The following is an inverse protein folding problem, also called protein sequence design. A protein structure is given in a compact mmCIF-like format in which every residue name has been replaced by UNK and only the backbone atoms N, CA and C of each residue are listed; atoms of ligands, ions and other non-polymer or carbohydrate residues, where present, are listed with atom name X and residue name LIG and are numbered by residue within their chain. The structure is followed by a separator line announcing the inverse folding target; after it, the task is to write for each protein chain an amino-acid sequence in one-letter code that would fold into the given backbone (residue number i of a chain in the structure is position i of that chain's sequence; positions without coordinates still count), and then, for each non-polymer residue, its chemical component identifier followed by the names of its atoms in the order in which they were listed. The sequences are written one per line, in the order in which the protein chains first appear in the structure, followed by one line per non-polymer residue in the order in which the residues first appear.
data_IF_994122085557
#
_entry.id   IF_994122085557
#
_cell.length_a   1.000
_cell.length_b   1.000
_cell.length_c   1.000
_cell.angle_alpha   90.00
_cell.angle_beta   90.00
_cell.angle_gamma   90.00
#
_symmetry.space_group_name_H-M   'P 1'
#
loop_
_entity.id
_entity.type
_entity.pdbx_description
1 polymer ?
#
# COMPACT_ATOMS: atom_id res chain seq x y z
N UNK A 1 53.61 0.38 -12.65
CA UNK A 1 52.40 1.06 -11.78
C UNK A 1 52.06 0.77 -11.11
N UNK A 2 51.85 1.23 -9.97
CA UNK A 2 50.86 1.21 -9.28
C UNK A 2 49.20 2.04 -9.59
N UNK A 3 48.48 1.32 -9.77
CA UNK A 3 47.16 1.92 -10.54
C UNK A 3 46.43 2.18 -9.29
N UNK A 4 46.36 2.93 -8.10
CA UNK A 4 45.86 3.28 -7.33
C UNK A 4 43.89 3.98 -7.74
N UNK A 5 43.21 2.74 -7.85
CA UNK A 5 41.55 3.09 -8.04
C UNK A 5 41.18 4.34 -7.34
N UNK A 6 41.29 5.83 -7.87
CA UNK A 6 40.72 6.38 -6.57
C UNK A 6 39.25 6.72 -7.64
N UNK A 7 38.02 6.37 -5.96
CA UNK A 7 37.05 6.75 -6.49
C UNK A 7 35.95 5.54 -6.63
N UNK A 8 35.23 4.96 -6.27
CA UNK A 8 34.48 3.92 -7.11
C UNK A 8 32.90 4.96 -7.50
N UNK A 9 32.87 4.83 -8.94
CA UNK A 9 32.07 5.25 -8.97
C UNK A 9 30.21 4.84 -8.56
N UNK A 10 31.05 3.54 -8.65
CA UNK A 10 29.76 1.98 -8.18
C UNK A 10 28.90 2.77 -6.78
N UNK A 11 29.81 3.57 -5.90
CA UNK A 11 28.98 3.68 -4.24
C UNK A 11 28.68 4.67 -4.87
N UNK A 12 28.73 5.83 -5.50
CA UNK A 12 27.64 6.87 -6.37
C UNK A 12 26.28 6.47 -6.42
N UNK A 13 26.64 5.91 -7.63
CA UNK A 13 25.68 5.41 -8.86
C UNK A 13 24.28 4.30 -8.07
N UNK A 14 25.12 3.28 -7.00
CA UNK A 14 24.29 2.30 -6.05
C UNK A 14 23.52 3.35 -5.13
N UNK A 15 24.01 4.36 -4.47
CA UNK A 15 23.50 5.16 -3.39
C UNK A 15 22.31 6.03 -4.07
N UNK A 16 22.99 6.29 -5.41
CA UNK A 16 21.24 7.15 -6.06
C UNK A 16 19.86 6.58 -6.37
N UNK A 17 20.97 5.21 -6.79
CA UNK A 17 19.65 4.18 -7.04
C UNK A 17 18.86 3.99 -6.17
N UNK A 18 19.54 3.76 -4.70
CA UNK A 18 19.01 3.18 -3.67
C UNK A 18 17.67 4.29 -3.11
N UNK A 19 18.71 5.46 -3.45
CA UNK A 19 17.53 6.75 -2.74
C UNK A 19 16.38 6.77 -3.51
N UNK A 20 16.79 6.38 -5.21
CA UNK A 20 15.47 6.44 -5.78
C UNK A 20 14.46 4.81 -5.60
N UNK A 21 15.10 4.13 -5.98
CA UNK A 21 13.57 3.11 -5.03
C UNK A 21 13.31 3.38 -4.27
N UNK A 22 13.95 3.68 -2.98
CA UNK A 22 12.97 3.78 -1.75
C UNK A 22 11.92 4.92 -1.67
N UNK A 23 12.63 6.12 -2.62
CA UNK A 23 11.55 7.35 -2.41
C UNK A 23 10.39 6.88 -3.44
N UNK A 24 10.77 6.07 -4.89
CA UNK A 24 9.76 5.21 -5.11
C UNK A 24 8.48 4.41 -4.75
N UNK A 25 9.10 4.01 -3.70
CA UNK A 25 8.72 2.71 -2.95
C UNK A 25 7.68 3.31 -1.86
N UNK A 26 8.25 4.37 -1.21
CA UNK A 26 7.67 5.34 -0.30
C UNK A 26 6.07 5.49 -0.69
N UNK A 27 6.23 6.56 -2.37
CA UNK A 27 5.04 7.19 -2.80
C UNK A 27 4.20 6.28 -2.90
N UNK A 28 4.45 4.81 -3.26
CA UNK A 28 3.62 3.81 -3.91
C UNK A 28 2.85 3.59 -2.78
N UNK A 29 3.60 3.02 -1.55
CA UNK A 29 2.85 2.66 -0.43
C UNK A 29 2.03 3.64 -0.06
N UNK A 30 2.23 5.25 -0.01
CA UNK A 30 1.39 6.09 0.59
C UNK A 30 0.34 6.32 -0.27
N UNK A 31 0.20 5.94 -1.81
CA UNK A 31 -0.59 6.12 -2.70
C UNK A 31 -1.79 5.18 -2.48
N UNK A 32 -1.34 3.67 -2.07
CA UNK A 32 -1.85 2.45 -1.75
C UNK A 32 -3.04 2.71 -0.43
N UNK A 33 -1.97 3.14 0.47
CA UNK A 33 -2.82 3.25 1.72
C UNK A 33 -3.71 4.18 1.83
N UNK A 34 -3.88 5.58 1.08
CA UNK A 34 -5.05 7.16 0.65
C UNK A 34 -5.70 5.75 0.42
N UNK A 35 -5.81 5.25 -0.92
CA UNK A 35 -6.52 5.00 -1.81
C UNK A 35 -7.64 3.89 -0.82
N UNK A 36 -6.92 2.66 -0.22
CA UNK A 36 -7.06 1.43 1.04
C UNK A 36 -7.88 2.10 1.92
N UNK A 37 -7.88 3.57 2.75
CA UNK A 37 -8.13 3.75 3.78
C UNK A 37 -9.69 4.95 3.13
N UNK A 38 -9.36 5.39 1.81
CA UNK A 38 -10.66 6.34 1.50
C UNK A 38 -11.51 5.12 1.05
N UNK A 39 -11.56 4.28 0.44
CA UNK A 39 -12.15 3.06 0.12
C UNK A 39 -13.24 2.55 1.08
N UNK A 40 -12.50 2.32 2.19
CA UNK A 40 -13.02 1.77 3.62
C UNK A 40 -13.97 2.67 3.90
N UNK A 41 -13.47 4.22 4.21
CA UNK A 41 -14.45 5.56 4.83
C UNK A 41 -15.88 5.53 3.89
N UNK A 42 -15.58 5.18 2.42
CA UNK A 42 -16.65 5.51 1.67
C UNK A 42 -17.66 3.95 1.63
N UNK A 43 -17.04 3.02 2.05
CA UNK A 43 -18.10 1.73 2.44
C UNK A 43 -18.96 2.55 3.71
N UNK A 44 -18.10 2.61 4.75
CA UNK A 44 -18.75 3.04 6.03
C UNK A 44 -20.12 4.08 5.73
N UNK A 45 -19.61 5.22 4.93
CA UNK A 45 -20.62 6.06 4.70
C UNK A 45 -21.65 5.60 3.52
N UNK A 46 -21.32 4.61 3.31
CA UNK A 46 -22.94 3.86 2.31
C UNK A 46 -23.56 3.09 3.07
N UNK A 47 -22.55 2.24 3.77
CA UNK A 47 -23.62 1.48 4.56
C UNK A 47 -24.12 2.41 5.70
N UNK A 48 -23.74 3.40 6.62
CA UNK A 48 -24.72 4.78 7.23
C UNK A 48 -25.26 5.19 6.04
N UNK A 49 -25.46 5.40 5.32
CA UNK A 49 -25.95 6.03 4.24
C UNK A 49 -27.25 5.13 4.46
N UNK A 50 -27.59 4.09 3.61
CA UNK A 50 -28.33 2.72 3.21
C UNK A 50 -29.08 2.66 4.77
N UNK A 51 -28.57 2.58 5.90
CA UNK A 51 -29.52 2.45 7.33
C UNK A 51 -30.10 3.90 7.44
N UNK A 52 -29.30 5.14 7.22
CA UNK A 52 -30.26 6.44 7.69
C UNK A 52 -31.33 6.35 6.46
N UNK A 53 -31.24 6.04 5.02
CA UNK A 53 -32.68 6.19 4.53
C UNK A 53 -33.75 5.03 5.00
N UNK A 54 -33.52 4.20 5.02
CA UNK A 54 -34.69 3.46 5.72
C UNK A 54 -34.93 4.38 6.82
N UNK A 55 -34.67 4.94 7.90
CA UNK A 55 -35.17 5.69 8.92
C UNK A 55 -35.40 7.00 8.80
N UNK A 56 -35.37 7.61 7.44
CA UNK A 56 -35.58 8.97 7.30
C UNK A 56 -36.68 9.37 7.31
N UNK A 57 -37.74 8.58 6.75
CA UNK A 57 -39.01 9.21 7.20
C UNK A 57 -39.81 8.98 8.51
N UNK A 58 -39.77 7.87 9.02
CA UNK A 58 -40.49 7.63 10.24
C UNK A 58 -39.36 8.73 11.17
N UNK A 59 -38.13 8.56 11.31
CA UNK A 59 -37.46 10.06 12.46
C UNK A 59 -38.10 11.37 12.13
N UNK A 60 -38.51 11.58 10.62
CA UNK A 60 -38.62 12.78 10.20
C UNK A 60 -40.40 12.75 10.79
N UNK A 61 -41.10 11.50 10.80
CA UNK A 61 -42.30 12.04 11.27
C UNK A 61 -42.62 11.88 12.69
N UNK A 62 -41.84 11.65 13.53
CA UNK A 62 -41.47 11.36 14.99
C UNK A 62 -41.02 13.20 15.19
N UNK A 63 -40.22 13.70 14.45
CA UNK A 63 -39.92 14.90 14.70
C UNK A 63 -40.97 15.87 14.12
N UNK A 64 -41.75 15.85 13.53
CA UNK A 64 -42.89 16.67 13.41
C UNK A 64 -43.58 16.38 13.83
N UNK A 65 -44.14 15.12 15.29
CA UNK A 65 -45.08 15.10 15.97
C UNK A 65 -44.32 15.15 17.41
N UNK A 66 -43.20 15.42 17.26
CA UNK A 66 -42.42 16.22 18.31
C UNK A 66 -42.43 15.25 19.53
N UNK A 67 -42.51 13.97 18.97
CA UNK A 67 -42.13 12.80 19.69
C UNK A 67 -40.39 12.45 19.88
N UNK A 68 -39.86 13.28 20.87
CA UNK A 68 -38.25 12.99 20.94
C UNK A 68 -38.26 11.52 21.23
N UNK A 69 -39.25 10.87 22.27
CA UNK A 69 -38.70 9.04 22.47
C UNK A 69 -38.89 7.95 21.72
N UNK A 70 -39.83 8.18 20.29
CA UNK A 70 -39.83 7.53 19.28
C UNK A 70 -38.30 7.80 18.36
N UNK A 71 -38.32 9.32 17.90
CA UNK A 71 -36.50 9.51 17.22
C UNK A 71 -35.47 9.10 18.29
N UNK A 72 -35.51 8.94 19.66
CA UNK A 72 -34.60 8.68 19.80
C UNK A 72 -34.20 7.15 19.78
N UNK A 73 -35.43 6.35 19.88
CA UNK A 73 -35.45 4.84 19.74
C UNK A 73 -35.04 4.34 18.12
N UNK A 74 -35.54 5.08 16.89
CA UNK A 74 -35.00 5.47 16.07
C UNK A 74 -33.51 5.29 15.76
N UNK A 75 -33.01 5.91 16.11
CA UNK A 75 -31.41 6.26 16.29
C UNK A 75 -30.49 5.51 16.86
N UNK A 76 -31.58 5.08 18.11
CA UNK A 76 -31.21 3.54 18.48
C UNK A 76 -31.06 2.22 17.81
N UNK A 77 -31.76 2.16 17.14
CA UNK A 77 -32.46 1.08 15.92
C UNK A 77 -30.80 1.15 14.97
N UNK A 78 -30.93 2.53 14.64
CA UNK A 78 -29.66 2.57 13.40
C UNK A 78 -27.97 2.20 14.21
N UNK A 79 -27.83 2.54 15.57
CA UNK A 79 -26.66 1.28 15.94
C UNK A 79 -26.54 0.53 15.82
N UNK A 80 -27.31 -0.45 15.50
CA UNK A 80 -27.45 -1.89 14.93
C UNK A 80 -26.35 -2.50 14.15
N UNK A 81 -26.02 -1.52 13.00
CA UNK A 81 -24.93 -1.12 12.01
C UNK A 81 -23.53 -1.39 12.08
N UNK A 82 -23.49 -1.05 13.79
CA UNK A 82 -21.90 -1.14 14.51
C UNK A 82 -20.97 -0.90 13.69
N UNK A 83 -21.28 0.88 12.96
CA UNK A 83 -20.42 1.54 12.65
C UNK A 83 -20.67 2.95 13.25
N UNK A 84 -21.65 3.56 13.86
CA UNK A 84 -21.80 4.64 13.80
C UNK A 84 -21.27 5.15 15.29
N UNK A 85 -20.42 5.87 15.43
CA UNK A 85 -19.78 6.66 16.54
C UNK A 85 -20.64 7.59 17.44
N UNK A 86 -21.45 8.58 16.69
CA UNK A 86 -22.50 9.23 17.49
C UNK A 86 -23.18 9.94 16.27
N UNK A 87 -24.21 10.15 16.70
CA UNK A 87 -25.65 10.86 15.88
C UNK A 87 -25.91 12.37 16.68
N UNK A 88 -26.19 13.22 16.06
CA UNK A 88 -26.61 14.85 16.33
C UNK A 88 -27.49 14.69 15.49
N UNK A 89 -28.53 15.48 16.08
CA UNK A 89 -30.35 16.19 15.32
C UNK A 89 -29.71 17.48 15.92
N UNK A 90 -30.04 18.46 14.26
CA UNK A 90 -29.99 19.80 14.17
C UNK A 90 -31.01 19.96 13.92
N UNK A 91 -32.10 21.08 14.49
CA UNK A 91 -32.91 21.68 13.60
C UNK A 91 -33.04 22.69 12.87
N UNK A 92 -33.65 23.27 11.90
CA UNK A 92 -33.68 24.67 11.63
C UNK A 92 -32.94 26.01 12.75
N UNK A 93 -32.11 26.37 12.68
CA UNK A 93 -31.81 27.26 13.99
C UNK A 93 -30.17 26.85 14.50
N UNK A 94 -29.77 25.42 13.99
CA UNK A 94 -28.39 25.34 14.23
C UNK A 94 -28.73 24.71 15.96
N UNK A 95 -30.21 24.68 16.38
CA UNK A 95 -30.22 23.92 17.89
C UNK A 95 -29.99 22.90 17.95
N UNK A 96 -29.17 22.27 18.21
CA UNK A 96 -28.44 21.36 18.96
C UNK A 96 -30.11 20.54 19.83
N UNK A 97 -30.97 19.30 18.98
CA UNK A 97 -32.06 18.71 20.03
C UNK A 97 -31.62 17.43 20.46
N UNK A 98 -30.94 17.02 19.50
CA UNK A 98 -30.18 15.45 20.20
C UNK A 98 -28.70 15.18 20.05
N UNK A 99 -27.93 14.31 21.22
CA UNK A 99 -26.84 13.94 20.78
C UNK A 99 -26.80 12.54 21.04
N UNK A 100 -26.84 11.68 20.71
CA UNK A 100 -26.66 10.22 21.19
C UNK A 100 -25.26 9.95 21.05
N UNK A 101 -24.12 9.15 21.82
CA UNK A 101 -22.68 9.01 21.58
C UNK A 101 -22.71 6.93 21.84
N UNK A 102 -22.55 6.19 20.80
CA UNK A 102 -22.54 5.36 20.75
C UNK A 102 -21.41 4.22 20.68
N UNK A 103 -20.25 4.97 20.79
CA UNK A 103 -18.82 4.93 20.65
C UNK A 103 -18.33 4.97 21.97
N UNK A 104 -17.20 4.66 22.55
CA UNK A 104 -16.36 4.84 23.90
C UNK A 104 -15.49 5.63 23.45
N UNK A 105 -15.38 7.19 23.98
CA UNK A 105 -14.18 8.10 23.76
C UNK A 105 -13.01 6.94 23.97
N UNK A 106 -11.87 6.95 23.25
CA UNK A 106 -11.29 6.27 23.46
C UNK A 106 -9.87 7.33 22.80
N UNK A 107 -8.74 7.80 23.35
CA UNK A 107 -7.92 9.18 23.56
C UNK A 107 -7.30 8.40 21.49
N UNK A 108 -7.47 9.48 20.99
CA UNK A 108 -6.88 9.26 19.36
C UNK A 108 -5.82 10.08 19.37
N UNK A 109 -4.17 9.91 19.33
CA UNK A 109 -3.32 10.95 18.63
C UNK A 109 -3.83 12.26 17.51
N UNK A 110 -3.65 13.60 18.27
CA UNK A 110 -4.21 14.61 17.21
C UNK A 110 -3.69 14.79 16.10
N UNK A 111 -2.06 14.12 15.86
CA UNK A 111 -1.57 14.13 14.31
C UNK A 111 -2.58 13.03 13.29
N UNK A 112 -2.61 11.83 13.92
CA UNK A 112 -3.79 11.07 13.67
C UNK A 112 -5.12 11.08 12.69
N UNK A 113 -5.47 12.01 13.80
CA UNK A 113 -6.63 12.96 12.73
C UNK A 113 -6.78 13.41 11.92
N UNK A 114 -5.70 14.29 11.73
CA UNK A 114 -5.19 15.17 10.27
C UNK A 114 -4.75 14.42 9.35
N UNK A 115 -3.77 13.21 9.43
CA UNK A 115 -3.38 12.57 8.75
C UNK A 115 -4.58 11.48 8.29
N UNK A 116 -5.67 10.98 8.98
CA UNK A 116 -6.90 10.35 8.10
C UNK A 116 -7.64 10.97 8.28
N UNK A 117 -8.05 12.09 8.12
CA UNK A 117 -9.48 12.69 7.76
C UNK A 117 -10.36 12.91 8.90
N UNK A 118 -10.15 12.00 10.07
CA UNK A 118 -10.93 11.92 11.34
C UNK A 118 -11.35 13.12 12.10
N UNK A 119 -12.98 12.84 11.82
CA UNK A 119 -14.12 12.47 12.00
C UNK A 119 -14.73 12.28 10.54
N UNK A 120 -15.03 10.80 10.50
CA UNK A 120 -15.78 10.67 8.71
C UNK A 120 -17.36 10.90 9.16
N UNK A 121 -17.65 12.12 9.04
CA UNK A 121 -19.49 12.67 8.80
C UNK A 121 -20.16 12.55 7.95
N UNK A 122 -21.18 12.16 8.29
CA UNK A 122 -22.43 12.27 7.18
C UNK A 122 -23.85 13.26 7.35
N UNK A 123 -24.36 14.68 6.25
CA UNK A 123 -25.30 15.00 7.09
C UNK A 123 -26.45 14.93 5.99
N UNK A 124 -27.52 13.96 6.48
CA UNK A 124 -28.60 14.25 5.62
C UNK A 124 -29.60 14.80 6.38
N UNK A 125 -30.22 15.64 4.99
CA UNK A 125 -31.12 16.65 5.27
C UNK A 125 -32.54 15.89 5.74
N UNK A 126 -33.34 16.19 6.83
CA UNK A 126 -34.30 16.38 6.96
C UNK A 126 -36.04 17.34 6.06
N UNK A 127 -36.31 16.70 5.37
CA UNK A 127 -37.85 17.31 4.83
C UNK A 127 -39.40 17.05 5.37
N UNK A 128 -39.95 18.58 6.08
CA UNK A 128 -41.13 18.24 6.75
C UNK A 128 -41.99 17.63 5.14
N UNK A 129 -42.82 16.64 5.73
CA UNK A 129 -44.04 15.74 4.82
C UNK A 129 -43.67 15.96 2.92
N UNK A 130 -43.64 14.93 1.92
CA UNK A 130 -44.47 14.45 0.86
C UNK A 130 -43.97 15.37 0.03
N UNK A 131 -43.29 14.93 -0.80
CA UNK A 131 -43.10 15.81 -2.70
C UNK A 131 -42.52 17.22 -2.24
N UNK A 132 -41.82 18.08 -1.51
CA UNK A 132 -41.65 19.15 -1.34
C UNK A 132 -39.97 19.09 -2.34
N UNK A 133 -40.02 19.59 -3.64
CA UNK A 133 -38.74 19.30 -4.36
C UNK A 133 -37.77 20.09 -3.93
N UNK A 134 -36.80 19.41 -4.45
CA UNK A 134 -35.23 20.13 -4.10
C UNK A 134 -34.67 21.53 -4.25
N UNK A 135 -35.76 22.02 -4.00
CA UNK A 135 -35.87 23.80 -3.96
C UNK A 135 -36.98 24.57 -2.52
N UNK A 136 -37.39 23.59 -1.64
CA UNK A 136 -37.91 23.65 -0.65
C UNK A 136 -36.71 23.60 0.61
N UNK A 137 -36.70 24.74 1.86
CA UNK A 137 -35.25 24.87 2.54
C UNK A 137 -35.47 23.80 3.64
N UNK A 138 -34.53 22.58 4.05
CA UNK A 138 -34.49 21.53 4.99
C UNK A 138 -35.43 21.94 6.49
N UNK A 139 -36.03 21.17 6.90
CA UNK A 139 -36.30 21.31 8.53
C UNK A 139 -35.07 21.11 9.60
N UNK A 140 -34.43 20.20 9.30
CA UNK A 140 -33.27 19.94 9.58
C UNK A 140 -32.20 19.12 9.30
N UNK A 141 -31.03 18.83 10.05
CA UNK A 141 -30.03 17.78 10.22
C UNK A 141 -29.43 16.77 10.50
N UNK A 142 -29.42 15.49 10.30
CA UNK A 142 -28.74 14.63 10.82
C UNK A 142 -27.48 14.47 10.76
N UNK A 143 -26.66 15.02 11.52
CA UNK A 143 -24.99 14.72 11.36
C UNK A 143 -24.90 13.05 12.00
N UNK A 144 -24.49 12.27 11.51
CA UNK A 144 -23.95 11.06 11.45
C UNK A 144 -22.84 10.85 11.36
N UNK A 145 -21.88 10.61 12.83
CA UNK A 145 -20.34 9.98 13.01
C UNK A 145 -20.22 9.08 12.88
N UNK A 146 -19.47 8.25 11.68
CA UNK A 146 -18.39 6.92 12.31
C UNK A 146 -17.41 6.83 13.20
N UNK A 147 -17.88 5.77 14.43
CA UNK A 147 -16.77 5.46 15.05
C UNK A 147 -15.18 5.74 14.76
N UNK A 148 -14.93 6.55 14.77
CA UNK A 148 -13.25 6.88 14.66
C UNK A 148 -12.05 6.22 15.06
N UNK A 149 -12.70 5.75 16.64
CA UNK A 149 -11.46 4.58 16.76
C UNK A 149 -11.51 3.33 15.81
N UNK A 150 -12.92 2.80 14.98
CA UNK A 150 -12.57 2.00 14.36
C UNK A 150 -12.00 2.41 12.78
N UNK A 151 -11.87 3.36 12.85
CA UNK A 151 -11.29 4.29 11.21
C UNK A 151 -9.63 4.03 11.76
N UNK A 152 -9.57 4.32 12.93
CA UNK A 152 -8.13 4.58 13.69
C UNK A 152 -7.36 3.22 13.44
N UNK A 153 -7.56 1.97 14.21
CA UNK A 153 -7.28 0.68 14.10
C UNK A 153 -7.95 0.08 12.63
N UNK A 154 -8.44 0.63 11.37
CA UNK A 154 -8.18 -0.57 10.32
C UNK A 154 -6.82 0.61 9.92
N UNK A 155 -7.56 1.88 9.98
CA UNK A 155 -5.79 2.64 9.28
C UNK A 155 -4.30 1.83 9.81
N UNK A 156 -4.29 1.34 11.04
CA UNK A 156 -3.42 1.10 11.49
C UNK A 156 -3.05 -0.37 11.07
N UNK A 157 -3.88 -1.66 10.83
CA UNK A 157 -4.05 -2.45 10.79
C UNK A 157 -3.58 -2.96 9.15
N UNK A 158 -4.20 -1.83 8.19
CA UNK A 158 -3.79 -1.68 6.69
C UNK A 158 -2.32 -0.95 6.39
N UNK A 159 -1.70 -0.20 7.39
CA UNK A 159 -1.08 0.00 7.43
C UNK A 159 0.51 -1.01 7.33
N UNK A 160 -0.22 -1.54 8.52
CA UNK A 160 0.98 -2.90 9.15
C UNK A 160 0.76 -3.94 8.32
N UNK A 161 -0.75 -4.50 7.50
CA UNK A 161 -0.59 -5.72 6.27
C UNK A 161 0.18 -4.89 4.89
N UNK A 162 -0.06 -3.64 4.42
CA UNK A 162 0.81 -3.32 3.47
C UNK A 162 2.39 -3.49 3.84
N UNK A 163 2.94 -2.46 4.72
CA UNK A 163 4.28 -3.13 4.76
C UNK A 163 4.73 -4.43 5.02
N UNK A 164 3.97 -5.33 5.74
CA UNK A 164 4.50 -6.79 6.10
C UNK A 164 4.66 -7.36 4.65
N UNK A 165 3.20 -7.21 4.03
CA UNK A 165 3.50 -8.03 2.53
C UNK A 165 4.30 -7.77 1.36
N UNK A 166 4.76 -5.55 1.42
CA UNK A 166 5.88 -5.22 0.39
C UNK A 166 7.30 -6.24 1.37
N UNK A 167 7.69 -6.27 2.93
CA UNK A 167 8.40 -6.10 2.91
C UNK A 167 8.92 -8.38 2.68
N UNK A 168 7.98 -8.77 2.78
CA UNK A 168 7.73 -10.18 2.50
C UNK A 168 8.15 -10.55 0.85
N UNK A 169 7.77 -9.32 -0.12
CA UNK A 169 8.00 -9.56 -1.11
C UNK A 169 9.30 -9.50 -1.42
N UNK A 170 9.91 -8.11 -0.93
CA UNK A 170 10.94 -7.63 -1.29
C UNK A 170 12.13 -8.82 -0.44
N UNK A 171 11.57 -10.04 0.37
CA UNK A 171 12.34 -10.72 0.85
C UNK A 171 12.65 -11.56 -0.40
N UNK A 172 11.48 -12.39 -0.71
CA UNK A 172 11.22 -13.31 -1.60
C UNK A 172 12.14 -13.30 -3.33
N UNK A 173 12.02 -11.60 -3.44
CA UNK A 173 12.69 -11.25 -4.51
C UNK A 173 14.47 -11.14 -3.91
N UNK A 174 14.43 -10.77 -2.76
CA UNK A 174 16.08 -10.46 -2.80
C UNK A 174 16.69 -12.02 -2.66
N UNK A 175 15.74 -13.28 -2.12
CA UNK A 175 16.46 -14.37 -1.85
C UNK A 175 16.71 -15.13 -3.47
N UNK A 176 15.25 -14.96 -4.20
CA UNK A 176 15.27 -15.51 -5.56
C UNK A 176 16.93 -14.75 -6.71
N UNK A 177 16.83 -13.53 -6.22
CA UNK A 177 17.77 -12.82 -6.92
C UNK A 177 19.19 -12.95 -6.94
N UNK A 178 19.28 -13.51 -5.31
CA UNK A 178 20.17 -13.86 -4.88
C UNK A 178 21.17 -15.36 -5.24
N UNK A 179 19.65 -16.43 -5.40
CA UNK A 179 20.17 -17.47 -6.10
C UNK A 179 20.48 -17.63 -7.19
N UNK A 180 19.68 -16.85 -8.17
CA UNK A 180 19.97 -16.61 -9.58
C UNK A 180 21.22 -16.58 -9.81
N UNK A 181 21.27 -15.07 -9.21
CA UNK A 181 22.67 -14.44 -9.52
C UNK A 181 24.34 -15.83 -9.29
N UNK A 182 23.89 -16.64 -8.13
CA UNK A 182 24.71 -17.29 -7.66
C UNK A 182 24.55 -18.26 -8.49
N UNK A 183 24.01 -19.09 -8.85
CA UNK A 183 23.39 -20.19 -9.72
C UNK A 183 23.65 -19.92 -11.40
N UNK A 184 23.31 -19.04 -11.92
CA UNK A 184 24.04 -18.91 -13.38
C UNK A 184 24.70 -17.93 -13.53
N UNK A 185 25.75 -16.80 -12.69
CA UNK A 185 26.64 -16.34 -13.02
C UNK A 185 27.90 -16.77 -12.26
N UNK A 186 27.81 -16.73 -11.02
CA UNK A 186 28.92 -16.64 -9.99
C UNK A 186 29.72 -18.05 -9.96
N UNK A 187 28.52 -19.35 -9.87
CA UNK A 187 29.28 -20.56 -9.99
C UNK A 187 29.48 -20.96 -11.71
N UNK A 188 29.37 -20.67 -12.41
CA UNK A 188 30.31 -21.01 -13.62
C UNK A 188 31.37 -20.18 -13.97
N UNK A 189 31.19 -18.62 -13.63
CA UNK A 189 32.73 -17.80 -13.87
C UNK A 189 33.40 -18.54 -12.71
N UNK A 190 33.22 -19.22 -11.32
CA UNK A 190 33.80 -19.51 -10.54
C UNK A 190 35.17 -21.21 -11.17
N UNK A 191 34.36 -21.73 -12.10
CA UNK A 191 34.24 -23.04 -12.79
C UNK A 191 35.63 -22.53 -13.77
N UNK A 192 35.34 -21.66 -14.32
CA UNK A 192 36.09 -20.95 -15.06
C UNK A 192 37.68 -20.93 -14.95
N UNK A 193 37.22 -19.58 -13.82
CA UNK A 193 38.74 -19.41 -13.37
C UNK A 193 39.47 -20.39 -12.39
N UNK A 194 38.97 -21.24 -11.58
CA UNK A 194 39.81 -22.56 -11.23
C UNK A 194 40.62 -23.09 -12.09
N UNK A 195 39.83 -23.73 -13.29
CA UNK A 195 40.24 -24.67 -14.19
C UNK A 195 41.58 -23.33 -15.12
N UNK A 196 41.50 -21.96 -15.47
CA UNK A 196 42.41 -21.40 -15.55
C UNK A 196 43.34 -21.01 -14.67
N UNK A 197 43.64 -21.32 -13.56
CA UNK A 197 43.88 -20.85 -12.28
C UNK A 197 44.87 -22.32 -11.77
N UNK A 198 45.17 -22.97 -12.58
CA UNK A 198 45.13 -24.52 -12.36
C UNK A 198 46.55 -24.69 -12.96
N UNK A 199 47.78 -25.41 -12.64
CA UNK A 199 49.25 -25.27 -12.90
C UNK A 199 49.37 -26.53 -13.94
N UNK A 200 48.50 -26.76 -14.62
CA UNK A 200 48.37 -27.59 -15.84
C UNK A 200 47.36 -26.53 -17.08
N UNK A 201 48.46 -27.16 -18.01
CA UNK A 201 48.35 -25.77 -19.62
C UNK A 201 46.69 -26.33 -19.91
N UNK A 202 45.47 -25.45 -19.69
CA UNK A 202 44.16 -26.04 -19.84
C UNK A 202 43.93 -25.39 -21.80
N UNK A 203 44.23 -26.66 -22.13
CA UNK A 203 44.22 -26.54 -23.63
C UNK A 203 42.40 -26.56 -24.39
N UNK A 204 41.49 -26.38 -23.15
CA UNK A 204 40.09 -26.15 -23.60
C UNK A 204 39.65 -25.90 -22.02
N UNK A 205 38.62 -24.62 -22.16
CA UNK A 205 37.85 -23.87 -21.28
C UNK A 205 35.95 -25.10 -22.40
N UNK A 206 35.74 -25.47 -21.25
CA UNK A 206 34.33 -26.14 -21.68
C UNK A 206 33.12 -25.25 -20.44
N UNK A 207 32.21 -24.65 -21.29
CA UNK A 207 31.09 -23.78 -20.83
C UNK A 207 30.12 -24.85 -20.92
N UNK A 208 29.07 -24.90 -19.85
CA UNK A 208 27.67 -25.57 -19.97
C UNK A 208 26.89 -24.56 -21.17
N UNK A 209 25.83 -25.90 -21.78
CA UNK A 209 25.69 -25.65 -22.94
C UNK A 209 24.78 -24.13 -23.08
N UNK A 210 23.65 -23.67 -22.10
CA UNK A 210 23.15 -22.54 -22.02
C UNK A 210 23.68 -21.55 -21.98
N UNK A 211 25.13 -21.58 -21.78
CA UNK A 211 25.77 -20.13 -21.65
C UNK A 211 26.77 -20.23 -23.56
N UNK A 212 26.39 -21.14 -24.47
CA UNK A 212 27.18 -20.87 -25.50
C UNK A 212 27.11 -20.03 -26.19
N UNK A 213 25.94 -19.39 -26.15
CA UNK A 213 26.12 -17.70 -26.32
C UNK A 213 25.72 -16.84 -25.81
N UNK A 214 26.39 -16.35 -24.52
CA UNK A 214 26.50 -15.40 -23.90
C UNK A 214 27.71 -15.01 -24.41
N UNK A 215 27.93 -13.85 -23.03
CA UNK A 215 29.07 -13.18 -23.12
C UNK A 215 30.52 -14.14 -21.99
N UNK A 216 29.88 -14.94 -21.58
CA UNK A 216 30.50 -16.02 -20.50
C UNK A 216 30.98 -17.33 -21.75
N UNK A 217 29.89 -17.31 -22.64
CA UNK A 217 30.44 -18.25 -23.96
C UNK A 217 31.64 -17.58 -25.34
N UNK A 218 31.05 -16.39 -24.81
CA UNK A 218 31.74 -15.89 -25.98
C UNK A 218 33.51 -15.36 -25.35
N UNK A 219 33.41 -15.64 -24.12
CA UNK A 219 34.88 -15.11 -23.03
C UNK A 219 35.55 -17.08 -23.40
N UNK A 220 35.30 -18.12 -23.19
CA UNK A 220 35.27 -19.18 -23.45
C UNK A 220 35.88 -19.33 -24.80
N UNK A 221 35.06 -19.07 -25.84
CA UNK A 221 34.87 -19.22 -27.34
C UNK A 221 36.49 -18.73 -28.02
N UNK A 222 36.42 -17.39 -26.89
CA UNK A 222 37.79 -16.03 -27.39
C UNK A 222 39.04 -16.71 -26.60
N UNK A 223 39.00 -17.21 -25.37
CA UNK A 223 40.32 -17.93 -25.14
C UNK A 223 40.68 -19.25 -25.88
N UNK A 224 39.54 -20.24 -25.80
CA UNK A 224 39.68 -21.63 -27.15
C UNK A 224 40.16 -21.41 -28.23
N UNK A 225 40.03 -20.30 -28.88
CA UNK A 225 40.65 -19.54 -30.21
C UNK A 225 42.20 -19.26 -30.06
N UNK A 226 42.47 -18.34 -28.91
CA UNK A 226 43.53 -17.64 -29.23
C UNK A 226 44.44 -18.77 -28.69
N UNK A 227 44.54 -20.45 -27.39
CA UNK A 227 45.67 -21.72 -27.39
C UNK A 227 45.30 -21.96 -28.68
N UNK A 228 44.35 -22.42 -29.62
CA UNK A 228 44.64 -23.03 -30.29
C UNK A 228 44.99 -22.42 -31.70
N UNK A 229 45.32 -20.97 -31.68
CA UNK A 229 46.14 -20.35 -32.34
C UNK A 229 47.74 -20.77 -32.38
N UNK A 230 47.89 -20.38 -30.67
CA UNK A 230 49.62 -20.68 -30.12
C UNK A 230 49.77 -21.97 -30.65
N UNK A 231 49.24 -23.25 -30.26
CA UNK A 231 49.56 -24.48 -30.20
C UNK A 231 49.72 -24.10 -31.77
N UNK A 232 49.61 -24.35 -32.69
CA UNK A 232 49.30 -24.44 -34.35
C UNK A 232 50.49 -23.85 -34.59
N UNK A 233 50.50 -22.67 -34.19
CA UNK A 233 51.85 -21.32 -34.21
C UNK A 233 52.96 -22.92 -33.94
N UNK A 234 53.49 -23.27 -33.20
CA UNK A 234 54.06 -24.38 -32.19
C UNK A 234 54.50 -24.99 -33.14
N UNK A 235 53.71 -26.05 -33.82
CA UNK A 235 53.83 -27.00 -35.07
C UNK A 235 54.25 -26.48 -35.83
N UNK A 236 54.53 -25.23 -36.55
CA UNK A 236 54.92 -24.82 -38.03
C UNK A 236 56.50 -24.71 -37.84
N UNK A 237 57.43 -24.33 -36.58
CA UNK A 237 58.40 -24.33 -36.27
C UNK A 237 59.55 -25.85 -35.53
#
# INVERSE_FOLDING_TARGET
MKTRVQRSLTLKSLLVFFLITLCSFAIFLSIQFTYLLEQRKNDYLNQLSNAALQIQKPLTDALLSSDLNEAKSLLISLKTSGIMGQATLIRHENVRVMRLNFATPKPIPGWAKSVFDIPVEMTLPLYAYGNAALTSKPFGYLILQVDSNRVYHYALNTLGLIITTYLLLTLIVAVAATWFMSRFIVRPLRRIALDLNGNKIVNQVVVAEHHNDDELGLLAKGYNNQINKQINSQKLD
#
